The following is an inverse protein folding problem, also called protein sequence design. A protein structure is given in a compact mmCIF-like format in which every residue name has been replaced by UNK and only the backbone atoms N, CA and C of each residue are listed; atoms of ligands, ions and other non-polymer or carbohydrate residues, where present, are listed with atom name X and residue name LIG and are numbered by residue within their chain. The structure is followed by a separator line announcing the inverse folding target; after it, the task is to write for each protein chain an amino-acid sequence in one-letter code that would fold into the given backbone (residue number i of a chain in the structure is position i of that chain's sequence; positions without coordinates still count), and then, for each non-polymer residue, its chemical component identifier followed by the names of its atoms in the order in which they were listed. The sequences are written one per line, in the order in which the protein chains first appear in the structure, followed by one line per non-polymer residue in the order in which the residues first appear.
data_IF_286425982665
#
_entry.id   IF_286425982665
#
_cell.length_a   1.000
_cell.length_b   1.000
_cell.length_c   1.000
_cell.angle_alpha   90.00
_cell.angle_beta   90.00
_cell.angle_gamma   90.00
#
_symmetry.space_group_name_H-M   'P 1'
#
loop_
_entity.id
_entity.type
_entity.pdbx_description
1 polymer ?
#
# COMPACT_ATOMS: atom_id res chain seq x y z
N UNK A 1 -29.13 -55.47 -22.87
CA UNK A 1 -29.61 -55.93 -22.59
C UNK A 1 -27.76 -56.70 -21.77
N UNK A 2 -27.74 -55.92 -20.03
CA UNK A 2 -26.22 -56.28 -19.73
C UNK A 2 -25.45 -57.37 -20.37
N UNK A 3 -23.99 -57.65 -20.10
CA UNK A 3 -23.29 -57.34 -19.37
C UNK A 3 -21.45 -57.64 -19.87
N UNK A 4 -20.28 -57.31 -19.36
CA UNK A 4 -20.18 -56.83 -18.21
C UNK A 4 -18.81 -55.33 -18.42
N UNK A 5 -17.72 -56.21 -18.44
CA UNK A 5 -16.14 -55.75 -17.64
C UNK A 5 -14.87 -55.76 -18.20
N UNK A 6 -14.16 -55.08 -17.33
CA UNK A 6 -12.40 -55.35 -17.54
C UNK A 6 -11.14 -54.96 -18.80
N UNK A 7 -10.27 -53.91 -18.39
CA UNK A 7 -9.69 -53.85 -17.23
C UNK A 7 -7.97 -53.55 -17.69
N UNK A 8 -7.32 -52.49 -17.38
CA UNK A 8 -5.86 -52.04 -17.25
C UNK A 8 -5.03 -51.58 -18.02
N UNK A 9 -4.58 -50.68 -17.49
CA UNK A 9 -2.79 -50.04 -17.86
C UNK A 9 -2.67 -49.73 -18.87
N UNK A 10 -2.06 -48.72 -18.99
CA UNK A 10 -1.23 -48.20 -20.17
C UNK A 10 0.24 -48.03 -19.36
N UNK A 11 0.61 -48.98 -20.20
CA UNK A 11 2.72 -48.50 -20.54
C UNK A 11 2.32 -47.28 -21.19
N UNK A 12 3.53 -46.47 -21.62
CA UNK A 12 4.99 -46.70 -20.99
C UNK A 12 5.78 -46.96 -22.60
N UNK A 13 6.26 -45.38 -22.95
CA UNK A 13 7.32 -45.10 -23.69
C UNK A 13 8.38 -44.84 -23.58
N UNK A 14 9.62 -45.27 -23.24
CA UNK A 14 11.05 -44.60 -23.56
C UNK A 14 11.25 -44.30 -25.02
N UNK A 15 12.06 -43.13 -25.65
CA UNK A 15 12.52 -42.73 -26.70
C UNK A 15 13.98 -42.70 -26.89
N UNK A 16 14.24 -43.19 -27.80
CA UNK A 16 16.20 -43.07 -28.19
C UNK A 16 16.85 -42.57 -28.91
N UNK A 17 17.62 -42.05 -28.60
CA UNK A 17 18.71 -41.41 -29.92
C UNK A 17 18.72 -40.30 -31.03
N UNK A 18 19.17 -40.15 -31.63
CA UNK A 18 21.23 -40.72 -31.62
C UNK A 18 21.55 -39.62 -33.14
N UNK A 19 22.98 -39.62 -32.42
CA UNK A 19 23.59 -39.08 -34.08
C UNK A 19 24.70 -37.99 -34.05
N UNK A 20 25.90 -38.22 -33.70
CA UNK A 20 27.12 -37.58 -34.54
C UNK A 20 27.33 -36.06 -34.28
N UNK A 21 28.36 -35.41 -34.09
CA UNK A 21 30.20 -36.48 -34.48
C UNK A 21 30.87 -34.92 -33.82
N UNK A 22 31.97 -35.39 -32.93
CA UNK A 22 33.12 -35.20 -32.75
C UNK A 22 33.79 -34.27 -33.53
N UNK A 23 34.89 -32.38 -33.96
CA UNK A 23 35.65 -31.76 -33.72
C UNK A 23 36.28 -31.42 -33.07
N UNK A 24 38.36 -31.99 -32.98
CA UNK A 24 39.17 -30.96 -32.38
C UNK A 24 39.84 -30.10 -33.06
N UNK A 25 40.61 -29.72 -32.34
CA UNK A 25 41.76 -27.94 -32.81
C UNK A 25 41.11 -27.08 -32.98
N UNK A 26 41.71 -25.67 -32.34
CA UNK A 26 43.58 -26.09 -31.61
C UNK A 26 43.14 -24.23 -30.91
N UNK A 27 44.29 -24.82 -30.25
CA UNK A 27 44.70 -22.58 -29.29
C UNK A 27 45.49 -22.00 -30.94
N UNK A 28 44.85 -20.65 -31.02
CA UNK A 28 45.67 -19.35 -31.36
C UNK A 28 45.71 -18.09 -30.66
N UNK A 29 46.50 -18.13 -29.91
CA UNK A 29 46.75 -16.21 -29.04
C UNK A 29 47.15 -15.72 -30.41
N UNK A 30 46.66 -14.30 -30.31
CA UNK A 30 47.19 -13.39 -30.76
C UNK A 30 46.54 -12.24 -30.03
N UNK A 31 47.78 -11.39 -29.49
CA UNK A 31 47.08 -9.83 -28.94
C UNK A 31 47.10 -8.04 -29.77
N UNK A 32 46.62 -7.65 -29.41
CA UNK A 32 46.44 -6.21 -29.62
C UNK A 32 45.66 -5.47 -28.72
N UNK A 33 46.89 -4.96 -28.11
CA UNK A 33 46.70 -3.41 -27.40
C UNK A 33 45.83 -2.61 -27.24
N UNK A 34 45.69 -2.16 -26.05
CA UNK A 34 44.64 -1.20 -25.92
C UNK A 34 44.59 0.21 -25.90
N UNK A 35 43.60 1.18 -25.94
CA UNK A 35 43.79 2.52 -25.86
C UNK A 35 42.37 2.83 -25.38
N UNK A 36 42.80 3.97 -24.67
CA UNK A 36 41.67 4.89 -24.14
C UNK A 36 40.34 5.13 -23.71
N UNK A 37 40.02 5.41 -22.35
CA UNK A 37 39.35 6.37 -21.30
C UNK A 37 38.17 6.88 -22.15
N UNK A 38 36.67 6.69 -21.93
CA UNK A 38 36.03 7.76 -21.35
C UNK A 38 35.67 7.62 -19.93
N UNK A 39 35.12 8.85 -19.18
CA UNK A 39 34.51 8.49 -18.02
C UNK A 39 32.83 8.50 -18.01
N UNK A 40 32.30 7.78 -18.06
CA UNK A 40 31.13 7.94 -17.13
C UNK A 40 30.47 7.12 -16.42
N UNK A 41 30.15 7.59 -15.37
CA UNK A 41 30.30 7.06 -13.94
C UNK A 41 29.32 5.66 -14.12
N UNK A 42 30.01 4.49 -13.07
CA UNK A 42 28.90 3.56 -12.23
C UNK A 42 27.69 3.95 -12.32
N UNK A 43 26.48 3.23 -13.11
CA UNK A 43 25.50 3.90 -12.58
C UNK A 43 24.97 3.48 -11.24
N UNK A 44 24.90 4.41 -10.26
CA UNK A 44 24.32 4.40 -9.11
C UNK A 44 22.87 4.55 -9.65
N UNK A 45 22.57 3.35 -9.32
CA UNK A 45 20.81 3.78 -9.44
C UNK A 45 20.22 4.67 -8.20
N UNK A 46 20.67 5.59 -8.85
CA UNK A 46 20.17 7.39 -7.86
C UNK A 46 18.17 6.82 -8.26
N UNK A 47 17.71 5.90 -7.17
CA UNK A 47 16.59 5.54 -6.70
C UNK A 47 15.69 7.33 -6.23
N UNK A 48 15.56 8.13 -7.54
CA UNK A 48 15.46 9.62 -7.17
C UNK A 48 14.53 9.71 -6.30
N UNK A 49 14.55 10.51 -5.58
CA UNK A 49 14.11 11.99 -4.64
C UNK A 49 12.68 11.26 -3.59
N UNK A 50 12.40 10.48 -3.58
CA UNK A 50 11.49 10.19 -2.47
C UNK A 50 11.47 9.49 -1.28
N UNK A 51 12.41 8.67 -0.88
CA UNK A 51 12.54 7.87 0.42
C UNK A 51 13.67 8.91 1.41
N UNK A 52 13.15 9.90 1.74
CA UNK A 52 13.82 10.82 2.85
C UNK A 52 13.12 11.63 3.55
N UNK A 53 12.09 12.49 2.89
CA UNK A 53 9.84 13.00 3.42
C UNK A 53 9.66 11.47 3.80
N UNK A 54 9.71 10.72 3.04
CA UNK A 54 8.44 9.67 3.13
C UNK A 54 9.11 8.57 4.05
N UNK A 55 10.02 8.25 4.20
CA UNK A 55 10.52 7.63 5.70
C UNK A 55 10.26 8.03 6.92
N UNK A 56 10.54 9.36 7.17
CA UNK A 56 9.81 9.84 8.74
C UNK A 56 8.79 9.80 9.00
N UNK A 57 7.37 9.77 8.38
CA UNK A 57 6.13 9.78 8.69
C UNK A 57 6.15 8.55 8.78
N UNK A 58 6.11 7.42 8.74
CA UNK A 58 6.00 5.72 9.04
C UNK A 58 7.23 5.72 10.03
N UNK A 59 8.38 6.13 9.58
CA UNK A 59 9.33 5.86 10.83
C UNK A 59 8.99 6.57 12.18
N UNK A 60 8.55 7.79 12.13
CA UNK A 60 7.59 8.27 13.82
C UNK A 60 6.36 7.83 13.88
N UNK A 61 5.71 7.05 12.51
CA UNK A 61 4.30 6.37 13.63
C UNK A 61 4.45 5.04 14.26
N UNK A 62 6.08 4.15 13.50
CA UNK A 62 5.93 3.04 14.43
C UNK A 62 7.09 3.45 16.25
N UNK A 63 7.50 4.50 15.85
CA UNK A 63 8.46 5.07 17.02
C UNK A 63 7.57 5.62 17.69
N UNK A 64 6.67 6.18 17.64
CA UNK A 64 5.41 7.06 18.86
C UNK A 64 4.37 6.28 18.36
N UNK A 65 4.18 4.72 18.00
CA UNK A 65 2.86 4.14 18.35
C UNK A 65 1.61 5.01 17.33
N UNK A 66 0.81 3.98 17.73
CA UNK A 66 -0.74 4.77 17.40
C UNK A 66 -1.27 6.23 17.99
N UNK A 67 -0.22 6.79 19.28
CA UNK A 67 -0.40 7.89 19.46
C UNK A 67 0.06 9.41 18.96
N UNK A 68 0.67 9.07 17.59
CA UNK A 68 1.25 10.39 16.79
C UNK A 68 -0.03 10.79 15.88
N UNK A 69 -0.07 11.86 15.47
CA UNK A 69 -1.23 13.17 15.26
C UNK A 69 -0.83 12.79 13.85
N UNK A 70 -1.61 12.99 12.81
CA UNK A 70 -1.13 13.27 11.21
C UNK A 70 -1.74 13.70 10.66
N UNK A 71 -0.75 14.88 9.81
CA UNK A 71 -1.94 15.61 8.73
C UNK A 71 -2.82 15.16 7.66
N UNK A 72 -3.76 15.07 6.73
CA UNK A 72 -4.51 14.22 6.18
C UNK A 72 -3.66 13.74 5.27
N UNK A 73 -2.37 14.33 4.82
CA UNK A 73 -1.42 13.45 3.76
C UNK A 73 -0.63 12.15 4.28
N UNK A 74 -0.15 12.50 5.64
CA UNK A 74 0.41 11.68 6.29
C UNK A 74 -0.52 10.71 6.64
N UNK A 75 -1.74 10.66 6.71
CA UNK A 75 -3.01 10.01 7.34
C UNK A 75 -2.86 9.02 6.14
N UNK A 76 -2.93 9.28 4.65
CA UNK A 76 -3.26 8.77 3.61
C UNK A 76 -2.11 7.85 3.72
N UNK A 77 -1.10 7.85 3.55
CA UNK A 77 0.43 7.48 3.75
C UNK A 77 0.21 6.25 4.72
N UNK A 78 -0.07 6.35 5.71
CA UNK A 78 -0.60 5.90 7.14
C UNK A 78 -1.56 4.44 6.87
N UNK A 79 -2.33 4.82 6.23
CA UNK A 79 -3.54 4.18 5.83
C UNK A 79 -3.40 3.06 4.73
N UNK A 80 -2.58 3.73 3.71
CA UNK A 80 -2.60 2.59 2.69
C UNK A 80 -1.29 1.91 2.92
N UNK A 81 -0.34 1.81 4.19
CA UNK A 81 0.36 0.60 4.65
C UNK A 81 -0.64 -0.13 5.45
N UNK A 82 -0.86 0.63 6.35
CA UNK A 82 -1.79 -0.43 6.81
C UNK A 82 -2.53 -1.45 6.48
N UNK A 83 -3.72 -1.24 5.46
CA UNK A 83 -3.95 -1.67 4.33
C UNK A 83 -3.26 -2.56 3.64
N UNK A 84 -1.94 -2.64 3.31
CA UNK A 84 -1.28 -3.19 2.83
C UNK A 84 -0.40 -4.41 4.01
N UNK A 85 -0.83 -4.36 5.04
CA UNK A 85 -1.17 -5.13 6.23
C UNK A 85 -1.90 -5.94 6.44
N UNK A 86 -2.98 -5.69 5.97
CA UNK A 86 -4.62 -6.36 6.02
C UNK A 86 -5.56 -5.90 7.01
N UNK A 87 -4.71 -4.49 7.14
CA UNK A 87 -5.54 -3.85 8.64
C UNK A 87 -6.08 -2.83 7.83
N UNK A 88 -7.75 -2.33 8.59
CA UNK A 88 -8.51 -1.15 8.42
C UNK A 88 -8.16 -0.21 10.08
N UNK A 89 -8.72 1.09 9.71
CA UNK A 89 -9.55 1.90 10.51
C UNK A 89 -10.54 1.80 11.60
N UNK A 90 -10.16 1.13 12.51
CA UNK A 90 -10.94 0.71 13.63
C UNK A 90 -12.02 2.18 14.32
N UNK A 91 -11.31 2.97 14.66
CA UNK A 91 -11.25 4.35 14.97
C UNK A 91 -10.86 5.32 14.45
N UNK A 92 -11.27 6.75 14.36
CA UNK A 92 -10.38 8.35 14.08
C UNK A 92 -10.88 8.61 14.91
N UNK A 93 -9.44 9.50 15.90
CA UNK A 93 -9.83 10.51 16.57
C UNK A 93 -9.19 11.83 15.44
N UNK A 94 -9.80 13.19 15.40
CA UNK A 94 -9.53 14.37 14.73
C UNK A 94 -9.58 15.56 15.99
N UNK A 95 -8.68 16.11 15.52
CA UNK A 95 -8.52 17.21 16.46
C UNK A 95 -8.45 18.90 14.93
N UNK A 96 -8.38 20.13 15.39
CA UNK A 96 -7.53 21.21 14.76
C UNK A 96 -6.00 21.07 15.05
N UNK A 97 -4.91 21.07 13.81
CA UNK A 97 -4.24 20.87 13.77
C UNK A 97 -3.49 22.64 14.14
N UNK A 98 -3.99 24.00 13.90
CA UNK A 98 -3.56 24.85 14.48
C UNK A 98 -5.07 25.57 14.95
N UNK A 99 -5.01 26.45 15.81
CA UNK A 99 -6.22 26.96 16.54
C UNK A 99 -6.35 28.30 15.89
N UNK A 100 -5.01 28.80 15.32
CA UNK A 100 -5.31 30.65 14.90
C UNK A 100 -6.44 30.53 13.66
N UNK A 101 -7.72 31.86 13.83
CA UNK A 101 -8.09 32.13 13.13
C UNK A 101 -7.95 32.08 11.30
N UNK A 102 -8.60 31.49 10.51
CA UNK A 102 -7.98 31.71 9.45
C UNK A 102 -8.01 30.56 8.52
N UNK A 103 -6.69 29.70 9.48
CA UNK A 103 -6.13 27.95 9.19
C UNK A 103 -7.10 26.89 9.08
N UNK A 104 -7.98 26.61 8.66
CA UNK A 104 -8.69 25.69 8.75
C UNK A 104 -7.68 24.21 8.46
N UNK A 105 -6.91 23.80 9.23
CA UNK A 105 -6.23 22.28 8.98
C UNK A 105 -5.62 21.56 10.14
N UNK A 106 -6.18 20.18 9.65
CA UNK A 106 -7.10 19.18 10.71
C UNK A 106 -5.86 18.12 11.03
N UNK A 107 -5.59 17.56 11.75
CA UNK A 107 -5.17 16.17 11.73
C UNK A 107 -5.99 15.05 12.90
N UNK A 108 -5.57 13.89 11.96
CA UNK A 108 -6.07 12.82 12.70
C UNK A 108 -5.22 11.45 13.54
N UNK A 109 -5.64 10.67 13.96
CA UNK A 109 -5.10 9.89 14.65
C UNK A 109 -6.04 8.47 14.53
N UNK A 110 -5.77 7.19 14.72
CA UNK A 110 -5.87 6.42 14.13
C UNK A 110 -5.90 4.90 14.97
N UNK A 111 -7.30 4.06 14.76
CA UNK A 111 -6.91 2.85 16.06
C UNK A 111 -6.81 1.99 14.48
N UNK A 112 -6.44 0.19 14.88
CA UNK A 112 -6.66 -0.56 13.87
C UNK A 112 -6.84 -1.87 14.03
N UNK A 113 -7.79 -2.41 13.21
CA UNK A 113 -8.25 -3.75 13.63
C UNK A 113 -7.70 -4.50 12.06
N UNK A 114 -8.07 -6.17 12.16
CA UNK A 114 -7.70 -6.71 11.01
C UNK A 114 -8.80 -6.68 10.28
N UNK A 115 -8.40 -6.59 8.63
CA UNK A 115 -9.73 -6.44 7.45
C UNK A 115 -10.19 -7.58 7.32
N UNK A 116 -11.38 -7.72 7.62
CA UNK A 116 -12.37 -8.48 7.55
C UNK A 116 -12.10 -9.17 5.95
N UNK A 117 -12.86 -10.08 5.57
CA UNK A 117 -12.73 -10.68 3.77
C UNK A 117 -13.50 -9.82 2.60
N UNK A 118 -12.90 -9.37 1.96
CA UNK A 118 -13.74 -8.25 1.18
C UNK A 118 -14.49 -7.30 1.99
N UNK A 119 -14.00 -7.00 2.76
CA UNK A 119 -13.89 -5.49 3.29
C UNK A 119 -13.53 -4.02 2.44
N UNK A 120 -14.20 -3.34 2.18
CA UNK A 120 -13.98 -1.93 1.25
C UNK A 120 -14.24 -0.97 2.48
N UNK A 121 -13.77 0.15 2.98
CA UNK A 121 -13.75 1.36 3.75
C UNK A 121 -13.31 2.18 3.54
N UNK A 122 -13.89 3.22 3.46
CA UNK A 122 -13.76 4.93 3.42
C UNK A 122 -13.67 5.74 4.80
N UNK A 123 -12.66 6.83 5.07
CA UNK A 123 -12.45 7.71 5.99
C UNK A 123 -12.67 8.89 5.48
N UNK A 124 -12.37 9.62 6.34
CA UNK A 124 -12.99 11.30 6.29
C UNK A 124 -12.55 12.10 7.42
N UNK A 125 -12.04 13.27 7.14
CA UNK A 125 -11.74 14.13 8.10
C UNK A 125 -12.23 15.92 7.50
N UNK A 126 -12.95 16.96 8.21
CA UNK A 126 -13.56 18.18 7.63
C UNK A 126 -14.58 18.65 8.56
N UNK A 127 -15.53 19.56 8.15
CA UNK A 127 -16.49 19.91 8.99
C UNK A 127 -17.80 19.22 8.81
N UNK A 128 -18.80 19.40 9.33
CA UNK A 128 -19.88 18.18 9.80
C UNK A 128 -20.69 18.44 8.26
N UNK A 129 -20.76 19.37 7.70
CA UNK A 129 -21.47 19.32 6.58
C UNK A 129 -21.00 18.79 5.25
N UNK A 130 -19.36 19.07 4.89
CA UNK A 130 -18.35 17.90 4.44
C UNK A 130 -18.39 16.75 4.37
N UNK A 131 -18.65 16.19 5.74
CA UNK A 131 -19.07 14.47 6.09
C UNK A 131 -20.44 14.05 6.26
N UNK A 132 -21.31 15.06 6.00
CA UNK A 132 -22.60 14.86 5.50
C UNK A 132 -22.74 14.52 4.02
N UNK A 133 -22.32 15.19 3.55
CA UNK A 133 -21.97 15.01 1.94
C UNK A 133 -21.09 13.77 1.57
N UNK A 134 -20.33 13.57 2.32
CA UNK A 134 -19.55 11.48 1.87
C UNK A 134 -20.26 10.95 2.69
N UNK A 135 -20.93 10.86 3.43
CA UNK A 135 -22.10 10.04 4.22
C UNK A 135 -23.00 9.65 3.02
N UNK A 136 -23.48 10.43 2.41
CA UNK A 136 -24.41 10.32 1.23
C UNK A 136 -23.29 10.03 -0.25
N UNK A 137 -22.79 10.18 -0.32
CA UNK A 137 -21.51 9.36 -1.28
C UNK A 137 -20.93 7.48 -0.91
N UNK A 138 -20.66 8.03 0.24
CA UNK A 138 -20.62 6.39 0.52
C UNK A 138 -21.38 5.45 0.72
N UNK A 139 -22.75 5.59 1.18
CA UNK A 139 -23.89 4.96 1.18
C UNK A 139 -24.13 4.53 -0.15
N UNK A 140 -24.30 5.32 -0.76
CA UNK A 140 -24.12 4.99 -2.65
C UNK A 140 -23.80 3.73 -3.00
N UNK A 141 -22.31 3.62 -2.83
CA UNK A 141 -21.25 2.49 -2.97
C UNK A 141 -21.81 1.20 -2.09
N UNK A 142 -22.49 1.45 -1.24
CA UNK A 142 -22.82 0.20 0.00
C UNK A 142 -21.62 0.19 1.30
N UNK A 143 -21.21 1.74 1.62
CA UNK A 143 -20.30 1.47 2.58
C UNK A 143 -21.45 2.18 3.75
N UNK A 144 -21.59 1.72 4.66
CA UNK A 144 -21.96 2.56 5.96
C UNK A 144 -21.20 2.88 7.11
N UNK A 145 -21.85 4.09 7.80
CA UNK A 145 -20.87 4.62 8.77
C UNK A 145 -20.73 4.05 9.87
N UNK A 146 -19.21 3.29 10.59
CA UNK A 146 -19.05 2.40 11.68
C UNK A 146 -18.49 3.33 13.21
N UNK A 147 -17.57 4.32 12.35
CA UNK A 147 -17.29 5.16 13.63
C UNK A 147 -17.39 6.82 13.08
N UNK A 148 -17.91 7.77 13.58
CA UNK A 148 -17.71 9.17 13.85
C UNK A 148 -17.95 9.44 15.13
N UNK A 149 -16.86 10.88 15.63
CA UNK A 149 -16.33 11.80 16.13
C UNK A 149 -16.69 12.96 15.92
N UNK A 150 -17.26 13.91 16.65
CA UNK A 150 -17.21 15.71 16.42
C UNK A 150 -16.63 15.85 17.77
N UNK A 151 -15.14 17.01 17.50
CA UNK A 151 -14.58 17.92 18.13
C UNK A 151 -15.14 19.22 17.81
N UNK A 152 -15.24 20.10 19.05
CA UNK A 152 -15.63 21.47 18.82
C UNK A 152 -14.31 22.60 19.26
N UNK A 153 -14.13 23.41 18.72
CA UNK A 153 -12.72 24.51 19.22
C UNK A 153 -13.59 25.24 20.19
N UNK A 154 -12.92 25.93 21.75
CA UNK A 154 -13.81 26.34 22.40
C UNK A 154 -13.94 27.67 22.53
N UNK A 155 -12.69 27.90 21.33
CA UNK A 155 -12.27 29.58 21.42
C UNK A 155 -13.53 30.37 20.64
N UNK A 156 -13.24 29.64 19.02
CA UNK A 156 -13.64 29.51 18.10
C UNK A 156 -15.03 29.34 17.73
N UNK A 157 -15.54 28.18 18.62
CA UNK A 157 -16.88 27.78 18.93
C UNK A 157 -17.18 26.42 17.19
N UNK A 158 -16.02 26.51 16.28
CA UNK A 158 -15.57 25.88 15.03
C UNK A 158 -16.12 24.36 15.44
N UNK A 159 -16.63 23.48 14.51
CA UNK A 159 -16.65 21.84 14.22
C UNK A 159 -16.19 21.19 13.45
N UNK A 160 -15.24 20.31 14.14
CA UNK A 160 -14.05 19.30 13.02
C UNK A 160 -15.16 18.09 13.56
N UNK A 161 -15.46 17.34 12.27
CA UNK A 161 -15.15 15.81 12.41
C UNK A 161 -14.75 14.74 11.75
N UNK A 162 -14.84 13.64 11.95
CA UNK A 162 -14.31 12.56 11.53
C UNK A 162 -15.39 11.54 11.65
N UNK A 163 -14.50 10.17 10.26
CA UNK A 163 -15.83 9.36 10.41
C UNK A 163 -14.87 7.94 9.65
N UNK A 164 -15.36 7.16 9.83
CA UNK A 164 -15.50 5.51 8.79
C UNK A 164 -16.45 5.25 8.58
N UNK A 165 -16.45 4.62 7.33
CA UNK A 165 -17.33 4.04 6.78
C UNK A 165 -16.95 2.34 6.31
N UNK A 166 -17.69 1.64 6.26
CA UNK A 166 -17.14 -0.10 5.60
C UNK A 166 -18.69 -0.16 4.89
N UNK A 167 -18.38 -1.59 4.23
CA UNK A 167 -19.29 -2.73 3.79
C UNK A 167 -19.80 -3.16 4.88
#
# INVERSE_FOLDING_TARGET
MRIDQASSRQAGSKQTGSKRAGIRRAVRASAAIAVLLVLAGCSSFRMSGRSMYQTSSIAAYQANGMDQWLTTDNANEVVNQMAAKGLIPETIDCRFADTRPGQVAYVSKFTWKRAPANTRYHWEIGDPTYLASKEVKTNRVGLRRVFAKVVRDTVTGQKVGCSVWTN
#
